data_IF_884502592623
#
_entry.id   IF_884502592623
#
_cell.length_a   1.000
_cell.length_b   1.000
_cell.length_c   1.000
_cell.angle_alpha   90.00
_cell.angle_beta   90.00
_cell.angle_gamma   90.00
#
_symmetry.space_group_name_H-M   'P 1'
#
loop_
_entity.id
_entity.type
_entity.pdbx_description
1 polymer ?
#
# COMPACT_ATOMS: atom_id res chain seq x y z
N UNK A 1 -12.54 -6.62 21.47
CA UNK A 1 -11.17 -6.30 21.69
C UNK A 1 -10.08 -6.65 21.35
N UNK A 2 -9.77 -7.84 22.27
CA UNK A 2 -8.78 -8.84 21.83
C UNK A 2 -8.78 -8.86 20.57
N UNK A 3 -10.30 -9.39 19.94
CA UNK A 3 -10.16 -10.07 18.68
C UNK A 3 -9.83 -9.54 17.74
N UNK A 4 -10.07 -8.07 17.45
CA UNK A 4 -9.73 -6.81 16.45
C UNK A 4 -8.01 -6.37 17.02
N UNK A 5 -7.16 -6.53 18.05
CA UNK A 5 -6.13 -6.64 17.55
C UNK A 5 -5.53 -7.76 17.32
N UNK A 6 -5.75 -8.89 17.37
CA UNK A 6 -5.17 -10.23 17.16
C UNK A 6 -5.32 -10.21 15.13
N UNK A 7 -6.83 -9.33 14.62
CA UNK A 7 -6.78 -9.52 13.49
C UNK A 7 -6.03 -8.35 12.74
N UNK A 8 -5.59 -7.47 13.05
CA UNK A 8 -4.76 -6.30 12.68
C UNK A 8 -3.29 -6.44 12.54
N UNK A 9 -3.06 -7.48 13.98
CA UNK A 9 -1.69 -8.38 14.35
C UNK A 9 -1.36 -9.11 13.40
N UNK A 10 -2.31 -9.93 12.87
CA UNK A 10 -1.51 -10.85 11.17
C UNK A 10 -2.00 -10.67 10.50
N UNK A 11 -2.76 -9.28 10.16
CA UNK A 11 -2.74 -9.17 9.13
C UNK A 11 -1.52 -8.22 8.67
N UNK A 12 -0.77 -7.54 9.71
CA UNK A 12 0.25 -6.50 9.66
C UNK A 12 1.47 -7.75 9.36
N UNK A 13 1.57 -8.40 10.07
CA UNK A 13 2.76 -9.20 10.30
C UNK A 13 3.01 -10.02 8.85
N UNK A 14 1.91 -10.36 8.04
CA UNK A 14 1.66 -10.78 6.90
C UNK A 14 2.46 -9.50 5.48
N UNK A 15 1.83 -8.80 5.84
CA UNK A 15 2.23 -7.61 4.86
C UNK A 15 3.18 -7.18 4.97
N UNK A 16 4.03 -7.06 6.30
CA UNK A 16 5.42 -6.53 6.70
C UNK A 16 6.26 -7.38 6.33
N UNK A 17 6.10 -8.60 6.36
CA UNK A 17 7.05 -9.95 5.65
C UNK A 17 6.87 -9.95 4.13
N UNK A 18 5.77 -9.72 3.79
CA UNK A 18 5.33 -9.53 2.32
C UNK A 18 6.51 -8.50 1.33
N UNK A 19 6.38 -6.91 2.35
CA UNK A 19 6.88 -6.13 1.87
C UNK A 19 8.29 -6.24 1.96
N UNK A 20 8.86 -7.11 3.21
CA UNK A 20 10.53 -7.05 3.28
C UNK A 20 10.58 -8.19 2.34
N UNK A 21 9.81 -9.17 1.49
CA UNK A 21 10.76 -10.15 0.45
C UNK A 21 10.97 -9.14 -0.70
N UNK A 22 9.31 -8.36 -0.75
CA UNK A 22 9.41 -7.46 -2.17
C UNK A 22 10.57 -6.47 -1.92
N UNK A 23 11.34 -6.02 -1.02
CA UNK A 23 12.32 -5.05 -0.91
C UNK A 23 13.36 -5.16 -1.01
N UNK A 24 13.49 -6.83 -1.79
CA UNK A 24 14.54 -6.99 -2.40
C UNK A 24 14.95 -6.71 -4.14
N UNK A 25 13.67 -6.12 -4.66
CA UNK A 25 13.86 -5.23 -5.72
C UNK A 25 14.18 -4.14 -5.67
N UNK A 26 14.56 -3.54 -4.43
CA UNK A 26 14.88 -2.04 -4.53
C UNK A 26 16.48 -2.44 -5.04
N UNK A 27 16.69 -1.48 -5.66
CA UNK A 27 18.77 -1.45 -6.26
C UNK A 27 18.52 0.26 -5.65
N UNK A 28 19.61 1.13 -7.29
CA UNK A 28 19.67 2.04 -7.17
C UNK A 28 18.67 3.66 -7.27
N UNK A 29 17.29 2.54 -7.48
CA UNK A 29 16.13 2.94 -7.58
C UNK A 29 15.11 1.93 -6.74
N UNK A 30 14.71 2.79 -5.53
CA UNK A 30 13.24 1.84 -4.63
C UNK A 30 12.27 1.08 -5.44
N UNK A 31 12.56 0.42 -6.21
CA UNK A 31 11.72 -0.35 -6.99
C UNK A 31 11.00 -1.21 -6.30
N UNK A 32 10.99 -2.03 -5.10
CA UNK A 32 10.10 -2.76 -4.35
C UNK A 32 9.81 -1.78 -3.48
N UNK A 33 9.93 -0.83 -3.00
CA UNK A 33 9.04 0.41 -1.75
C UNK A 33 7.93 0.90 -2.94
N UNK A 34 8.51 1.51 -4.16
CA UNK A 34 7.18 1.94 -5.38
C UNK A 34 6.15 0.71 -5.63
N UNK A 35 6.86 -0.37 -5.59
CA UNK A 35 5.61 -1.95 -6.03
C UNK A 35 4.96 -2.28 -4.89
N UNK A 36 5.35 -2.03 -3.69
CA UNK A 36 4.02 -2.64 -2.51
C UNK A 36 3.40 -1.09 -2.47
N UNK A 37 4.03 0.13 -2.45
CA UNK A 37 3.02 1.11 -2.21
C UNK A 37 1.88 1.39 -3.10
N UNK A 38 2.04 1.21 -4.29
CA UNK A 38 1.12 1.11 -5.62
C UNK A 38 0.98 -0.26 -5.25
N UNK A 39 0.76 -1.66 -5.33
CA UNK A 39 -0.26 -2.80 -5.28
C UNK A 39 -0.75 -2.73 -3.90
N UNK A 40 -0.16 -1.77 -3.17
CA UNK A 40 -1.00 -1.55 -1.85
C UNK A 40 -2.25 -0.74 -1.63
N UNK A 41 -2.02 0.46 -2.89
CA UNK A 41 -2.94 1.67 -2.45
C UNK A 41 -4.03 0.76 -3.94
N UNK A 42 -3.82 -0.18 -4.81
CA UNK A 42 -4.64 -0.31 -5.36
C UNK A 42 -5.34 -1.66 -4.85
N UNK A 43 -4.81 -2.11 -3.74
CA UNK A 43 -5.97 -3.01 -3.36
C UNK A 43 -6.73 -2.66 -2.26
N UNK A 44 -5.96 -1.10 -1.71
CA UNK A 44 -7.20 -0.86 -0.90
C UNK A 44 -7.98 -0.08 -1.46
N UNK A 45 -7.43 0.06 -2.53
CA UNK A 45 -9.21 0.92 -3.26
C UNK A 45 -9.96 -0.36 -3.37
N UNK A 46 -9.83 -1.25 -3.77
CA UNK A 46 -10.63 -2.41 -4.21
C UNK A 46 -11.30 -3.50 -2.84
N UNK A 47 -10.17 -2.84 -1.55
CA UNK A 47 -10.82 -3.08 -0.54
C UNK A 47 -11.80 -2.31 0.02
N UNK A 48 -11.77 -0.92 -0.26
CA UNK A 48 -12.55 -0.05 0.26
C UNK A 48 -14.17 0.32 -0.05
N UNK A 49 -13.99 -0.18 -1.29
CA UNK A 49 -15.01 -0.36 -2.71
C UNK A 49 -15.83 -1.61 -2.18
N UNK A 50 -15.00 -2.80 -1.99
CA UNK A 50 -16.07 -3.74 -0.57
C UNK A 50 -16.75 -3.59 0.51
N UNK A 51 -15.92 -3.13 0.85
CA UNK A 51 -16.49 -2.32 1.97
C UNK A 51 -17.69 -1.54 2.04
N UNK A 52 -17.33 -0.15 1.58
CA UNK A 52 -18.75 0.36 1.20
C UNK A 52 -19.64 0.04 0.72
N UNK A 53 -19.64 -1.10 0.07
CA UNK A 53 -21.15 -1.51 -0.37
C UNK A 53 -21.32 -2.91 0.48
N UNK A 54 -20.93 -2.83 1.54
CA UNK A 54 -21.52 -4.11 2.36
C UNK A 54 -20.83 -5.61 2.11
N UNK A 55 -20.16 -5.82 1.23
CA UNK A 55 -19.30 -7.06 1.02
C UNK A 55 -18.46 -7.43 1.55
N UNK A 56 -17.32 -6.83 2.38
CA UNK A 56 -16.83 -7.07 3.43
C UNK A 56 -16.98 -6.75 4.46
N UNK A 57 -17.31 -7.99 5.82
CA UNK A 57 -17.47 -7.70 7.17
C UNK A 57 -16.43 -6.74 8.06
N UNK A 58 -16.82 -6.28 9.05
CA UNK A 58 -15.60 -4.99 9.54
C UNK A 58 -14.69 -6.05 10.39
N UNK A 59 -14.81 -7.44 10.76
CA UNK A 59 -13.97 -8.05 10.96
C UNK A 59 -12.44 -8.53 9.55
N UNK A 60 -13.16 -8.49 8.59
CA UNK A 60 -12.42 -8.50 7.69
C UNK A 60 -11.51 -7.13 7.20
N UNK A 61 -12.40 -6.47 7.35
CA UNK A 61 -11.61 -4.73 6.82
C UNK A 61 -10.54 -4.99 8.00
N UNK A 62 -10.44 -5.06 9.21
CA UNK A 62 -9.28 -4.95 9.73
C UNK A 62 -8.49 -6.16 9.55
N UNK A 63 -8.68 -6.89 9.37
CA UNK A 63 -7.28 -8.37 8.91
C UNK A 63 -6.75 -7.69 7.58
N UNK A 64 -7.58 -7.20 6.39
CA UNK A 64 -7.27 -6.70 5.26
C UNK A 64 -6.74 -5.10 4.85
N UNK A 65 -7.33 -4.73 4.97
CA UNK A 65 -7.24 -3.16 4.92
C UNK A 65 -6.44 -3.13 6.20
N UNK A 66 -6.55 -2.70 7.38
CA UNK A 66 -6.05 -1.85 8.56
C UNK A 66 -4.22 -2.68 9.15
N UNK A 67 -4.65 -4.09 9.21
CA UNK A 67 -3.62 -4.88 8.96
C UNK A 67 -3.13 -5.15 7.79
N UNK A 68 -2.99 -5.75 6.55
CA UNK A 68 -2.54 -6.26 5.81
C UNK A 68 -2.08 -5.27 4.70
N UNK A 69 -3.06 -4.18 4.40
CA UNK A 69 -2.56 -3.40 3.38
C UNK A 69 -1.67 -2.29 4.49
N UNK A 70 -1.82 -1.70 5.68
CA UNK A 70 -1.51 -0.96 6.62
C UNK A 70 0.20 -1.69 6.89
N UNK A 71 0.69 -2.60 6.82
CA UNK A 71 1.41 -3.45 6.87
C UNK A 71 2.45 -3.40 5.67
N UNK A 72 1.48 -3.80 4.99
CA UNK A 72 2.52 -3.92 3.36
C UNK A 72 2.87 -2.83 2.65
N UNK A 73 2.29 -1.19 2.86
CA UNK A 73 2.41 -0.29 2.42
C UNK A 73 3.78 0.41 3.44
N UNK A 74 4.59 1.38 3.00
CA UNK A 74 5.30 2.01 3.76
C UNK A 74 5.54 3.57 3.43
N UNK A 75 5.43 4.30 4.45
CA UNK A 75 5.56 6.00 4.25
C UNK A 75 7.04 6.17 4.73
N UNK A 76 6.85 5.65 5.79
CA UNK A 76 8.75 5.74 6.34
C UNK A 76 9.74 5.54 5.82
N UNK A 77 9.47 4.58 5.19
CA UNK A 77 10.50 3.62 4.01
C UNK A 77 11.09 4.80 2.93
N UNK A 78 9.44 4.93 2.11
CA UNK A 78 9.25 5.97 1.12
C UNK A 78 9.95 7.82 1.36
N UNK A 79 10.00 8.05 2.94
CA UNK A 79 10.39 9.45 3.19
C UNK A 79 11.38 9.24 3.39
N UNK A 80 12.46 7.83 4.07
CA UNK A 80 13.55 7.81 3.91
C UNK A 80 14.30 7.89 2.98
N UNK A 81 14.12 6.67 1.72
CA UNK A 81 14.97 6.59 0.13
C UNK A 81 14.74 8.07 -0.15
N UNK A 82 13.61 8.80 -0.13
CA UNK A 82 13.20 10.25 -0.79
C UNK A 82 14.37 11.03 -0.03
N UNK A 83 14.70 11.04 0.94
CA UNK A 83 15.81 11.69 1.74
C UNK A 83 17.19 11.74 1.75
N UNK A 84 17.25 10.25 1.31
CA UNK A 84 18.43 10.04 1.05
C UNK A 84 19.09 10.52 -0.39
N UNK A 85 18.05 10.43 -1.42
CA UNK A 85 18.32 10.84 -2.90
C UNK A 85 18.74 12.38 -3.09
N UNK A 86 17.94 12.97 -1.83
CA UNK A 86 18.18 14.72 -2.08
C UNK A 86 19.56 14.93 -1.67
N UNK A 87 19.89 14.00 0.08
CA UNK A 87 21.34 13.85 0.42
C UNK A 87 22.54 13.46 -0.83
N UNK A 88 21.97 12.64 -1.26
CA UNK A 88 23.24 12.02 -2.83
C UNK A 88 23.19 13.92 -3.55
N UNK A 89 22.41 14.35 -3.75
CA UNK A 89 22.33 15.43 -4.66
C UNK A 89 21.41 15.05 -5.56
N UNK A 90 20.74 14.18 -5.38
CA UNK A 90 19.73 13.79 -6.77
C UNK A 90 18.35 14.34 -6.40
N UNK A 91 17.95 15.83 -6.32
CA UNK A 91 17.12 16.15 -6.43
C UNK A 91 15.74 15.87 -7.57
N UNK A 92 16.45 15.66 -8.50
CA UNK A 92 15.14 15.71 -9.39
C UNK A 92 15.32 14.00 -9.64
N UNK A 93 15.67 12.57 -9.02
CA UNK A 93 15.20 11.80 -8.70
C UNK A 93 14.59 11.82 -7.74
N UNK A 94 14.66 12.14 -6.51
CA UNK A 94 13.75 12.20 -5.44
C UNK A 94 12.37 12.79 -5.61
N UNK A 95 12.37 14.32 -6.77
CA UNK A 95 11.22 14.81 -7.19
C UNK A 95 10.00 13.89 -7.80
N UNK A 96 10.85 13.42 -8.70
CA UNK A 96 10.18 12.07 -9.60
C UNK A 96 10.10 11.25 -8.89
N UNK A 97 10.53 10.64 -7.99
CA UNK A 97 9.83 9.54 -7.09
C UNK A 97 8.80 9.81 -5.99
N UNK A 98 8.86 11.25 -5.70
CA UNK A 98 7.80 11.48 -4.88
C UNK A 98 6.24 11.58 -5.45
N UNK A 99 6.90 12.70 -6.75
CA UNK A 99 5.71 12.83 -7.34
C UNK A 99 4.97 11.69 -8.15
N UNK A 100 5.78 10.73 -8.78
CA UNK A 100 5.31 9.17 -9.48
C UNK A 100 4.45 8.38 -8.60
N UNK A 101 4.98 8.28 -6.88
CA UNK A 101 4.25 7.60 -6.24
C UNK A 101 3.26 8.21 -5.54
N UNK A 102 3.03 9.41 -5.18
CA UNK A 102 1.52 10.12 -4.89
C UNK A 102 0.75 10.01 -6.11
N UNK A 103 1.20 10.46 -7.58
CA UNK A 103 0.34 10.44 -8.85
C UNK A 103 -0.27 9.12 -9.19
N UNK A 104 0.79 8.41 -9.36
CA UNK A 104 0.30 6.51 -9.81
C UNK A 104 -0.55 6.11 -8.66
N UNK A 105 -0.28 6.46 -6.99
CA UNK A 105 -0.92 5.65 -6.01
C UNK A 105 -2.23 6.16 -5.66
N UNK A 106 -2.27 7.69 -6.00
CA UNK A 106 -4.25 8.33 -6.06
C UNK A 106 -4.68 7.19 -7.37
N UNK A 107 -4.58 7.07 -8.32
CA UNK A 107 -4.67 6.99 -9.85
C UNK A 107 -5.09 5.08 -8.77
N UNK A 108 -4.19 4.20 -8.28
CA UNK A 108 -4.14 2.99 -8.23
C UNK A 108 -5.25 2.95 -7.27
N UNK A 109 -5.55 3.29 -6.09
CA UNK A 109 -7.01 3.66 -5.83
C UNK A 109 -8.12 3.66 -5.93
N UNK A 110 -8.01 4.81 -6.89
CA UNK A 110 -9.20 4.96 -7.90
C UNK A 110 -9.42 3.60 -8.70
N UNK A 111 -8.26 3.42 -9.55
CA UNK A 111 -8.69 1.94 -10.52
C UNK A 111 -9.18 0.92 -8.96
N UNK A 112 -8.70 0.38 -8.01
CA UNK A 112 -9.24 -0.01 -7.20
C UNK A 112 -10.71 0.16 -6.98
N UNK A 113 -10.89 0.70 -6.53
CA UNK A 113 -12.58 0.99 -6.20
C UNK A 113 -13.25 0.89 -7.48
N UNK A 114 -12.90 1.49 -8.85
CA UNK A 114 -13.73 1.10 -10.08
C UNK A 114 -13.78 -0.39 -10.53
N UNK A 115 -13.25 -0.80 -9.93
CA UNK A 115 -12.59 -2.27 -10.18
C UNK A 115 -13.74 -3.35 -9.11
N UNK A 116 -13.90 -2.69 -8.20
CA UNK A 116 -14.88 -3.27 -6.89
C UNK A 116 -16.33 -2.77 -7.28
N UNK A 117 -16.46 -1.82 -8.14
CA UNK A 117 -17.98 -1.53 -8.48
C UNK A 117 -18.02 -2.57 -9.90
N UNK A 118 -17.29 -2.62 -10.98
CA UNK A 118 -17.53 -3.59 -11.83
C UNK A 118 -17.87 -4.86 -11.47
N UNK A 119 -16.71 -5.73 -10.11
CA UNK A 119 -16.81 -7.07 -9.82
C UNK A 119 -18.31 -7.09 -9.21
N UNK A 120 -18.62 -6.18 -7.75
CA UNK A 120 -20.30 -6.15 -7.63
C UNK A 120 -21.23 -6.49 -8.47
N UNK A 121 -20.91 -5.42 -9.91
CA UNK A 121 -22.14 -5.74 -10.60
C UNK A 121 -22.39 -6.65 -11.22
N UNK A 122 -21.03 -7.60 -11.88
CA UNK A 122 -21.04 -8.57 -12.88
C UNK A 122 -21.16 -9.58 -11.81
#
# INVERSE_FOLDING_TARGET
MIRNLLLVALGGAVGSVLRYLISSLNTSFPWGTFAVNILGSLLIGLLVGFVCKGVLSPEMKLLLVTGFCGGFTTFSTFVNESFGMMKAGDALQMALYVAASVIVGIMAVWSGMVLSNQLIRG
#
